data_IF_655243071145
#
_entry.id   IF_655243071145
#
_cell.length_a   1.000
_cell.length_b   1.000
_cell.length_c   1.000
_cell.angle_alpha   90.00
_cell.angle_beta   90.00
_cell.angle_gamma   90.00
#
_symmetry.space_group_name_H-M   'P 1'
#
loop_
_entity.id
_entity.type
_entity.pdbx_description
1 polymer ?
#
# COMPACT_ATOMS: atom_id res chain seq x y z
N UNK A 1 48.79 -0.66 -13.55
CA UNK A 1 48.33 -1.74 -14.35
C UNK A 1 48.58 -2.79 -13.62
N UNK A 2 47.53 -3.38 -12.53
CA UNK A 2 46.51 -4.08 -12.33
C UNK A 2 46.47 -5.73 -13.18
N UNK A 3 46.45 -6.46 -12.29
CA UNK A 3 46.67 -7.91 -12.37
C UNK A 3 46.75 -9.05 -10.94
N UNK A 4 45.66 -8.68 -10.01
CA UNK A 4 45.06 -9.81 -10.03
C UNK A 4 45.94 -11.46 -9.98
N UNK A 5 46.06 -11.68 -8.38
CA UNK A 5 45.69 -13.57 -8.00
C UNK A 5 45.04 -13.31 -6.57
N UNK A 6 44.13 -13.33 -6.66
CA UNK A 6 43.60 -13.71 -4.96
C UNK A 6 43.75 -15.14 -4.79
N UNK A 7 44.67 -15.11 -4.41
CA UNK A 7 44.73 -16.00 -3.34
C UNK A 7 43.37 -16.98 -2.98
N UNK A 8 43.54 -18.33 -3.90
CA UNK A 8 42.33 -19.52 -3.45
C UNK A 8 42.96 -19.59 -2.45
N UNK A 9 42.41 -19.36 -1.07
CA UNK A 9 42.34 -19.43 0.29
C UNK A 9 41.60 -20.26 0.57
N UNK A 10 41.95 -21.91 0.41
CA UNK A 10 41.66 -22.54 1.62
C UNK A 10 40.56 -22.41 2.54
N UNK A 11 39.21 -22.39 2.64
CA UNK A 11 38.21 -22.48 3.51
C UNK A 11 37.98 -23.75 4.44
N UNK A 12 39.20 -24.44 5.20
CA UNK A 12 39.12 -25.82 5.79
C UNK A 12 38.44 -25.82 6.65
N UNK A 13 37.92 -26.66 7.19
CA UNK A 13 36.16 -26.69 7.51
C UNK A 13 36.59 -26.15 9.51
N UNK A 14 35.98 -24.85 9.58
CA UNK A 14 35.93 -24.50 11.25
C UNK A 14 34.59 -24.30 12.24
N UNK A 15 34.89 -25.22 13.21
CA UNK A 15 33.53 -25.90 13.79
C UNK A 15 32.71 -24.61 14.18
N UNK A 16 31.65 -24.75 14.63
CA UNK A 16 30.58 -23.56 14.76
C UNK A 16 30.50 -22.70 16.14
N UNK A 17 29.64 -22.04 16.27
CA UNK A 17 30.18 -20.56 16.91
C UNK A 17 29.49 -20.52 18.49
N UNK A 18 28.90 -21.52 18.55
CA UNK A 18 27.75 -22.09 20.25
C UNK A 18 26.64 -21.22 20.06
N UNK A 19 26.54 -19.90 19.86
CA UNK A 19 25.73 -18.86 19.65
C UNK A 19 24.24 -20.23 18.99
N UNK A 20 23.27 -20.00 19.16
CA UNK A 20 22.29 -21.15 18.47
C UNK A 20 21.47 -20.25 17.34
N UNK A 21 22.27 -20.83 15.76
CA UNK A 21 21.70 -20.49 14.71
C UNK A 21 20.44 -21.15 14.66
N UNK A 22 19.37 -20.72 14.74
CA UNK A 22 17.92 -21.18 14.55
C UNK A 22 17.93 -21.53 13.23
N UNK A 23 17.19 -22.91 12.52
CA UNK A 23 16.98 -23.20 11.78
C UNK A 23 15.99 -22.40 10.67
N UNK A 24 16.91 -22.42 9.50
CA UNK A 24 15.86 -21.45 8.56
C UNK A 24 16.83 -19.64 8.41
N UNK A 25 17.39 -20.03 9.06
CA UNK A 25 18.41 -18.35 9.66
C UNK A 25 19.16 -18.23 8.49
N UNK A 26 19.24 -17.11 7.37
CA UNK A 26 20.32 -16.58 6.49
C UNK A 26 21.08 -16.15 6.76
N UNK A 27 22.22 -16.02 5.84
CA UNK A 27 23.53 -14.99 5.82
C UNK A 27 23.54 -13.84 5.45
N UNK A 28 23.32 -12.69 5.88
CA UNK A 28 23.45 -11.44 5.95
C UNK A 28 24.34 -10.88 4.92
N UNK A 29 23.91 -10.94 3.25
CA UNK A 29 24.48 -10.36 2.60
C UNK A 29 24.00 -11.41 1.22
N UNK A 30 23.27 -12.54 1.68
CA UNK A 30 23.21 -13.30 0.16
C UNK A 30 22.18 -13.35 -0.41
N UNK A 31 21.30 -12.78 0.11
CA UNK A 31 19.35 -13.08 -0.61
C UNK A 31 18.59 -11.72 -0.04
N UNK A 32 19.19 -10.92 0.22
CA UNK A 32 18.61 -9.12 0.47
C UNK A 32 18.40 -8.49 -1.32
N UNK A 33 18.95 -8.79 -2.32
CA UNK A 33 18.83 -8.46 -3.53
C UNK A 33 17.21 -8.55 -3.56
N UNK A 34 17.11 -10.09 -3.64
CA UNK A 34 16.01 -10.78 -4.49
C UNK A 34 14.65 -10.75 -3.36
N UNK A 35 14.73 -10.51 -2.11
CA UNK A 35 13.82 -10.48 -1.06
C UNK A 35 12.89 -8.95 -0.72
N UNK A 36 13.71 -8.17 -0.51
CA UNK A 36 13.31 -6.66 -0.16
C UNK A 36 12.30 -6.67 -1.95
N UNK A 37 11.18 -5.56 -1.34
CA UNK A 37 10.42 -4.93 -2.24
C UNK A 37 10.34 -3.91 -1.87
N UNK A 38 10.02 -3.10 -2.97
CA UNK A 38 9.57 -1.83 -2.88
C UNK A 38 8.31 -1.42 -3.07
N UNK A 39 7.42 -0.73 -1.86
CA UNK A 39 6.58 -0.27 -2.32
C UNK A 39 6.07 0.99 -3.08
N UNK A 40 4.76 1.02 -3.60
CA UNK A 40 4.25 2.38 -3.91
C UNK A 40 3.86 3.06 -2.90
N UNK A 41 3.12 4.31 -2.82
CA UNK A 41 2.67 5.34 -2.23
C UNK A 41 1.15 4.32 -1.91
N UNK A 42 0.68 4.21 -2.88
CA UNK A 42 -0.93 3.65 -3.67
C UNK A 42 -0.51 1.93 -2.98
N UNK A 43 0.06 1.09 -2.93
CA UNK A 43 0.30 -0.33 -2.64
C UNK A 43 -0.06 0.05 -0.74
N UNK A 44 1.18 0.53 -0.33
CA UNK A 44 1.26 0.60 0.79
C UNK A 44 -0.07 1.25 1.52
N UNK A 45 -1.20 2.27 1.21
CA UNK A 45 -2.15 2.58 1.50
C UNK A 45 -2.72 1.73 1.52
N UNK A 46 -3.18 1.04 0.28
CA UNK A 46 -3.90 -0.30 0.15
C UNK A 46 -3.68 -1.74 1.14
N UNK A 47 -2.71 -1.59 1.53
CA UNK A 47 -2.11 -3.10 2.14
C UNK A 47 -2.81 -2.70 3.79
N UNK A 48 -2.68 -1.56 3.98
CA UNK A 48 -3.08 -1.01 5.68
C UNK A 48 -4.45 -1.48 5.23
N UNK A 49 -5.32 -0.45 4.25
CA UNK A 49 -6.94 -0.72 4.42
C UNK A 49 -7.37 -2.24 4.26
N UNK A 50 -6.70 -3.12 3.52
CA UNK A 50 -6.50 -4.39 3.26
C UNK A 50 -6.82 -5.17 4.50
N UNK A 51 -5.41 -4.63 5.40
CA UNK A 51 -5.65 -5.44 6.65
C UNK A 51 -6.25 -5.23 7.69
N UNK A 52 -6.61 -3.24 7.58
CA UNK A 52 -7.96 -2.89 8.75
C UNK A 52 -9.64 -3.62 8.38
N UNK A 53 -9.87 -3.97 6.88
CA UNK A 53 -10.87 -4.44 6.59
C UNK A 53 -10.94 -6.09 7.08
N UNK A 54 -9.14 -6.43 6.44
CA UNK A 54 -9.41 -7.95 6.76
C UNK A 54 -9.72 -8.43 8.04
N UNK A 55 -9.08 -7.74 9.46
CA UNK A 55 -9.31 -7.92 10.82
C UNK A 55 -11.38 -7.61 11.18
N UNK A 56 -11.54 -6.42 10.55
CA UNK A 56 -13.46 -6.01 10.81
C UNK A 56 -14.17 -7.28 10.36
N UNK A 57 -13.72 -7.88 8.83
CA UNK A 57 -14.63 -9.08 8.52
C UNK A 57 -14.45 -10.09 9.11
N UNK A 58 -13.06 -10.74 9.85
CA UNK A 58 -13.04 -11.78 10.41
C UNK A 58 -13.00 -11.73 12.10
N UNK A 59 -13.36 -10.57 12.00
CA UNK A 59 -13.36 -10.36 13.81
C UNK A 59 -15.12 -11.54 14.20
N UNK A 60 -15.03 -12.38 15.44
CA UNK A 60 -15.70 -13.13 15.57
C UNK A 60 -16.65 -12.27 16.68
N UNK A 61 -18.09 -12.85 16.74
CA UNK A 61 -18.79 -12.44 17.65
C UNK A 61 -18.15 -12.26 18.98
N UNK A 62 -18.59 -11.72 20.29
CA UNK A 62 -17.74 -11.47 21.16
C UNK A 62 -16.43 -11.56 21.75
N UNK A 63 -15.63 -11.60 20.64
CA UNK A 63 -14.46 -10.96 20.84
C UNK A 63 -13.77 -9.88 20.60
N UNK A 64 -12.51 -9.25 21.28
CA UNK A 64 -12.49 -7.66 21.18
C UNK A 64 -11.96 -7.19 19.70
N UNK A 65 -11.24 -8.26 19.52
CA UNK A 65 -10.17 -8.06 18.28
C UNK A 65 -10.89 -9.24 17.12
N UNK A 66 -10.18 -8.84 15.87
CA UNK A 66 -9.79 -9.89 14.70
C UNK A 66 -9.10 -10.82 14.74
N UNK A 67 -8.24 -11.18 13.80
CA UNK A 67 -7.39 -12.64 13.59
C UNK A 67 -6.09 -11.54 13.99
N UNK A 68 -6.09 -10.33 13.33
CA UNK A 68 -4.61 -9.53 13.34
C UNK A 68 -4.36 -8.76 14.63
N UNK A 69 -5.20 -8.12 15.29
CA UNK A 69 -5.51 -7.18 16.49
C UNK A 69 -4.75 -6.01 15.54
N UNK A 70 -5.20 -4.89 16.83
CA UNK A 70 -4.89 -3.48 16.87
C UNK A 70 -3.52 -3.50 16.72
N UNK A 71 -2.45 -4.12 17.44
CA UNK A 71 -0.70 -4.23 17.54
C UNK A 71 -0.64 -4.44 15.84
N UNK A 72 -0.94 -5.52 15.62
CA UNK A 72 -0.02 -5.89 14.36
C UNK A 72 -0.46 -5.19 13.40
N UNK A 73 -1.64 -4.15 13.26
CA UNK A 73 -2.38 -3.20 12.59
C UNK A 73 -1.58 -1.81 12.49
N UNK A 74 -0.92 -1.81 13.73
CA UNK A 74 0.21 -0.80 14.28
C UNK A 74 1.50 -0.75 13.77
N UNK A 75 2.12 -2.12 14.01
CA UNK A 75 2.96 -2.47 13.16
C UNK A 75 3.18 -2.70 11.62
N UNK A 76 2.34 -2.90 11.04
CA UNK A 76 2.07 -2.72 9.67
C UNK A 76 2.01 -1.47 9.01
N UNK A 77 1.66 -0.75 9.74
CA UNK A 77 1.54 0.52 9.48
C UNK A 77 3.06 1.24 9.58
N UNK A 78 3.28 1.34 10.58
CA UNK A 78 4.95 1.29 10.63
C UNK A 78 5.74 0.63 9.74
N UNK A 79 5.73 -0.31 9.60
CA UNK A 79 6.74 -0.84 8.45
C UNK A 79 6.60 -0.62 7.35
N UNK A 80 5.23 -0.25 7.05
CA UNK A 80 5.10 0.53 5.52
C UNK A 80 5.50 1.67 5.79
N UNK A 81 5.22 2.79 6.65
CA UNK A 81 6.47 4.05 6.85
C UNK A 81 7.69 3.75 6.54
N UNK A 82 8.63 2.92 7.11
CA UNK A 82 9.80 2.39 7.24
C UNK A 82 9.83 2.21 5.30
N UNK A 83 8.78 1.20 4.49
CA UNK A 83 9.41 0.94 3.21
C UNK A 83 9.78 1.88 2.34
N UNK A 84 8.28 2.82 2.86
CA UNK A 84 8.35 4.34 1.56
C UNK A 84 9.95 4.86 1.60
N UNK A 85 10.37 5.14 2.94
CA UNK A 85 11.64 5.95 3.35
C UNK A 85 12.70 5.33 2.80
N UNK A 86 12.64 3.57 2.80
CA UNK A 86 13.42 3.16 1.81
C UNK A 86 13.69 3.61 0.77
N UNK A 87 12.83 4.04 -0.23
CA UNK A 87 12.82 4.06 -1.45
C UNK A 87 12.91 3.28 -2.38
N UNK A 88 13.84 2.79 -3.71
CA UNK A 88 13.57 1.81 -4.39
C UNK A 88 13.69 0.48 -3.92
N UNK A 89 14.86 -0.02 -2.89
CA UNK A 89 15.38 -1.05 -2.59
C UNK A 89 13.99 -1.06 -1.46
N UNK A 90 13.40 -0.64 -0.77
CA UNK A 90 12.27 -1.57 -0.02
C UNK A 90 13.28 -1.94 0.93
N UNK A 91 14.11 -2.02 1.36
CA UNK A 91 14.96 -2.71 2.41
C UNK A 91 14.29 -2.71 3.91
N UNK A 92 13.59 -3.31 4.32
CA UNK A 92 12.92 -2.93 5.62
C UNK A 92 13.83 -4.50 6.76
N UNK A 93 14.48 -3.59 7.31
CA UNK A 93 15.62 -4.55 8.89
C UNK A 93 15.48 -3.80 10.34
N UNK A 94 14.29 -3.18 10.41
CA UNK A 94 14.13 -2.71 11.64
C UNK A 94 14.25 -3.56 13.00
N UNK A 95 15.09 -3.52 14.04
CA UNK A 95 15.40 -4.04 15.00
C UNK A 95 13.84 -4.20 15.82
N UNK A 96 13.90 -5.33 16.74
CA UNK A 96 12.56 -5.60 18.16
C UNK A 96 12.72 -4.00 18.82
N UNK A 97 13.96 -4.24 19.34
CA UNK A 97 14.10 -2.63 20.41
C UNK A 97 13.94 -1.31 19.89
N UNK A 98 13.80 -1.08 18.60
CA UNK A 98 13.31 0.10 17.78
C UNK A 98 11.82 -0.26 17.38
N UNK A 99 11.25 -0.88 17.07
CA UNK A 99 9.70 -1.20 16.92
C UNK A 99 9.38 -0.95 18.76
N UNK A 100 9.68 -1.52 19.71
CA UNK A 100 9.44 -1.37 20.97
C UNK A 100 9.15 0.11 21.64
N UNK A 101 10.59 1.06 20.71
CA UNK A 101 10.65 2.54 21.31
C UNK A 101 9.76 3.21 20.60
N UNK A 102 9.87 2.87 19.38
CA UNK A 102 8.57 3.94 18.30
C UNK A 102 7.43 3.50 18.41
N UNK A 103 6.66 2.00 18.88
CA UNK A 103 5.40 2.27 19.39
C UNK A 103 5.04 2.52 20.74
N UNK A 104 5.60 2.50 21.32
CA UNK A 104 5.75 2.24 23.04
C UNK A 104 5.04 1.02 23.36
N UNK A 105 5.22 -0.38 22.81
CA UNK A 105 4.83 -1.81 23.10
C UNK A 105 5.66 -2.92 23.79
N UNK A 106 5.12 -3.73 24.28
CA UNK A 106 5.91 -4.27 25.16
C UNK A 106 6.36 -5.82 24.14
N UNK A 107 7.67 -5.86 24.57
CA UNK A 107 8.50 -7.09 23.50
C UNK A 107 7.23 -8.06 22.80
N UNK A 108 6.80 -8.52 24.07
CA UNK A 108 5.72 -9.78 23.61
C UNK A 108 4.56 -9.56 22.83
N UNK A 109 4.31 -8.27 23.15
CA UNK A 109 3.22 -7.73 21.81
C UNK A 109 3.22 -7.41 20.35
N UNK A 110 4.43 -7.18 20.55
CA UNK A 110 5.10 -6.76 19.02
C UNK A 110 5.62 -8.48 18.56
N UNK A 111 5.75 -9.32 19.41
CA UNK A 111 6.54 -10.45 18.90
C UNK A 111 4.91 -11.09 18.37
N UNK A 112 4.05 -11.08 19.01
CA UNK A 112 2.50 -11.76 18.81
C UNK A 112 1.82 -11.17 17.77
N UNK A 113 2.23 -9.72 17.44
CA UNK A 113 1.90 -8.75 15.98
C UNK A 113 2.06 -9.27 15.17
N UNK A 114 3.93 -9.47 15.15
CA UNK A 114 4.42 -10.23 13.90
C UNK A 114 4.17 -11.59 13.47
N UNK A 115 3.68 -12.60 14.32
CA UNK A 115 3.25 -13.38 14.24
C UNK A 115 1.79 -13.50 13.50
N UNK A 116 0.79 -12.90 13.83
CA UNK A 116 0.07 -13.05 13.32
C UNK A 116 0.09 -12.23 11.86
N UNK A 117 0.79 -11.28 11.40
CA UNK A 117 1.05 -10.69 10.40
C UNK A 117 1.49 -11.56 9.47
N UNK A 118 2.62 -12.49 9.86
CA UNK A 118 3.01 -13.55 9.34
C UNK A 118 2.19 -14.73 8.99
N UNK A 119 1.25 -15.34 10.19
CA UNK A 119 0.54 -16.13 9.80
C UNK A 119 -0.72 -16.04 8.93
N UNK A 120 -1.03 -14.41 8.38
CA UNK A 120 -2.30 -14.21 7.41
C UNK A 120 -1.44 -13.55 6.52
N UNK A 121 0.30 -14.10 6.23
CA UNK A 121 0.47 -13.80 5.00
C UNK A 121 0.49 -12.14 4.60
N UNK A 122 0.53 -11.01 5.57
CA UNK A 122 0.66 -9.72 5.50
C UNK A 122 2.24 -9.66 5.40
N UNK A 123 3.08 -10.34 6.43
CA UNK A 123 4.93 -10.43 6.40
C UNK A 123 5.40 -11.12 6.33
N UNK A 124 6.62 -11.35 5.42
CA UNK A 124 7.52 -12.64 5.36
C UNK A 124 8.18 -12.01 6.54
N UNK A 125 9.12 -13.22 7.30
CA UNK A 125 10.40 -12.45 7.94
C UNK A 125 11.26 -13.36 7.87
N UNK A 126 12.64 -13.20 7.73
CA UNK A 126 13.79 -14.08 7.65
C UNK A 126 14.74 -13.71 9.24
N UNK A 127 14.70 -14.58 9.78
CA UNK A 127 16.30 -14.19 10.28
C UNK A 127 17.26 -14.61 10.10
N UNK A 128 18.38 -13.95 10.49
CA UNK A 128 19.42 -12.92 9.94
C UNK A 128 20.93 -13.65 11.02
N UNK A 129 21.94 -14.10 10.31
CA UNK A 129 23.24 -14.30 11.22
C UNK A 129 24.44 -12.99 10.15
N UNK A 130 25.08 -13.11 10.77
CA UNK A 130 26.82 -12.20 10.52
C UNK A 130 27.72 -12.79 11.29
N UNK A 131 28.41 -13.48 10.34
CA UNK A 131 29.86 -14.05 11.06
C UNK A 131 30.81 -12.87 11.49
N UNK A 132 31.64 -13.32 12.74
CA UNK A 132 32.05 -12.71 13.73
C UNK A 132 33.61 -12.44 12.76
N UNK A 133 33.95 -11.27 13.30
CA UNK A 133 35.79 -11.35 12.79
C UNK A 133 36.50 -11.95 13.94
N UNK A 134 36.44 -12.56 15.10
CA UNK A 134 36.98 -13.05 16.22
C UNK A 134 38.15 -14.21 16.09
N UNK A 135 39.18 -13.68 16.29
CA UNK A 135 40.23 -14.68 15.78
C UNK A 135 40.57 -16.04 16.96
N UNK A 136 39.86 -15.28 18.31
CA UNK A 136 40.10 -16.19 19.45
C UNK A 136 39.01 -17.51 19.67
N UNK A 137 39.16 -17.88 20.91
CA UNK A 137 38.42 -19.13 21.50
C UNK A 137 36.70 -18.16 21.57
N UNK A 138 35.43 -18.88 21.40
CA UNK A 138 34.35 -17.98 21.22
C UNK A 138 33.37 -17.73 20.13
N UNK A 139 32.36 -17.62 20.23
CA UNK A 139 30.84 -17.25 19.60
C UNK A 139 31.66 -16.79 18.14
N UNK A 140 31.67 -17.09 16.51
CA UNK A 140 32.35 -16.64 15.31
C UNK A 140 30.96 -15.91 14.40
N UNK A 141 29.88 -15.73 15.15
CA UNK A 141 28.73 -15.52 14.25
C UNK A 141 27.71 -14.97 15.11
N UNK A 142 27.29 -13.77 15.33
CA UNK A 142 26.18 -12.89 15.49
C UNK A 142 24.98 -12.60 15.45
N UNK A 143 23.80 -12.80 15.92
CA UNK A 143 22.49 -12.66 15.34
C UNK A 143 22.27 -11.31 14.91
N UNK A 144 21.95 -11.13 13.80
CA UNK A 144 21.21 -9.69 13.01
C UNK A 144 20.12 -9.28 13.02
N UNK A 145 19.76 -8.27 13.11
CA UNK A 145 18.35 -7.71 12.82
C UNK A 145 17.62 -8.85 11.44
N UNK A 146 16.28 -9.03 12.30
CA UNK A 146 15.44 -9.71 10.98
C UNK A 146 15.27 -8.64 9.36
N UNK A 147 15.22 -9.66 8.62
CA UNK A 147 14.49 -8.70 7.61
C UNK A 147 13.19 -9.38 7.28
N UNK A 148 12.66 -7.95 6.71
CA UNK A 148 11.07 -8.33 6.72
C UNK A 148 10.57 -7.70 5.15
N UNK A 149 9.85 -8.49 4.45
CA UNK A 149 9.20 -8.08 3.70
C UNK A 149 7.50 -8.18 3.22
N UNK A 150 6.95 -7.23 3.08
CA UNK A 150 5.36 -6.76 3.15
C UNK A 150 4.72 -7.66 2.14
N UNK A 151 3.39 -8.14 1.94
CA UNK A 151 3.12 -8.82 1.06
C UNK A 151 1.60 -8.45 0.98
N UNK A 152 0.98 -7.99 0.46
CA UNK A 152 -0.64 -8.41 0.25
C UNK A 152 -1.36 -9.67 -0.25
N UNK A 153 -1.38 -10.47 0.73
CA UNK A 153 -2.37 -11.60 0.60
C UNK A 153 -4.01 -11.69 -0.47
N UNK A 154 -3.73 -12.98 -0.85
CA UNK A 154 -5.20 -12.60 -1.73
C UNK A 154 -6.42 -12.51 -1.20
N UNK A 155 -6.63 -13.20 0.34
CA UNK A 155 -7.90 -13.15 1.09
C UNK A 155 -7.67 -11.27 1.84
N UNK A 156 -6.72 -10.89 1.97
CA UNK A 156 -6.89 -9.59 1.86
C UNK A 156 -7.74 -8.51 0.96
N UNK A 157 -7.23 -8.89 -0.65
CA UNK A 157 -7.42 -8.03 -1.62
C UNK A 157 -9.08 -8.39 -1.81
N UNK A 158 -9.53 -9.37 -1.55
CA UNK A 158 -11.08 -9.97 -1.44
C UNK A 158 -11.72 -8.64 -0.83
N UNK A 159 -10.90 -8.46 0.69
CA UNK A 159 -11.68 -7.78 1.36
C UNK A 159 -11.40 -6.26 1.16
N UNK A 160 -10.60 -6.04 0.23
CA UNK A 160 -10.97 -4.67 -0.38
C UNK A 160 -12.08 -3.99 -1.03
N UNK A 161 -12.04 -5.48 -2.04
CA UNK A 161 -13.95 -4.74 -2.52
C UNK A 161 -13.47 -3.88 -3.61
N UNK A 162 -14.86 -3.36 -3.81
CA UNK A 162 -14.89 -2.72 -4.99
C UNK A 162 -14.18 -1.47 -4.74
N UNK A 163 -13.56 -0.88 -3.70
CA UNK A 163 -12.95 0.19 -2.96
C UNK A 163 -11.28 0.56 -3.70
N UNK A 164 -11.36 -0.52 -4.32
CA UNK A 164 -9.60 -0.14 -5.57
C UNK A 164 -10.20 -0.95 -6.68
N UNK A 165 -11.05 -0.94 -6.99
CA UNK A 165 -11.45 -1.57 -8.54
C UNK A 165 -10.62 -0.42 -9.09
N UNK A 166 -9.51 0.15 -10.22
CA UNK A 166 -9.60 0.80 -10.82
C UNK A 166 -10.63 1.25 -11.62
N UNK A 167 -11.53 2.40 -11.58
CA UNK A 167 -12.33 3.49 -12.26
C UNK A 167 -12.29 2.87 -13.25
N UNK A 168 -13.80 2.38 -13.94
CA UNK A 168 -14.18 1.69 -14.95
C UNK A 168 -14.03 2.87 -15.92
N UNK A 169 -13.49 2.86 -17.48
CA UNK A 169 -13.36 3.71 -18.65
C UNK A 169 -14.56 4.53 -18.60
N UNK A 170 -15.74 4.25 -18.55
CA UNK A 170 -17.24 4.07 -18.45
C UNK A 170 -16.65 5.43 -17.40
N UNK A 171 -16.85 5.06 -15.58
CA UNK A 171 -16.82 5.88 -14.77
C UNK A 171 -15.94 7.50 -14.82
N UNK A 172 -15.29 7.29 -15.44
CA UNK A 172 -14.57 8.13 -15.50
C UNK A 172 -14.62 9.03 -16.88
N UNK A 173 -15.08 8.33 -17.77
CA UNK A 173 -16.45 9.27 -19.17
C UNK A 173 -17.35 10.07 -18.35
N UNK A 174 -17.81 9.65 -17.61
CA UNK A 174 -19.19 9.61 -16.60
C UNK A 174 -18.88 11.22 -15.68
N UNK A 175 -17.69 10.74 -15.20
CA UNK A 175 -17.50 11.69 -14.02
C UNK A 175 -16.84 13.18 -14.80
N UNK A 176 -16.36 13.14 -15.77
CA UNK A 176 -15.25 14.30 -17.20
C UNK A 176 -16.68 14.49 -17.25
N UNK A 177 -18.01 13.97 -17.64
CA UNK A 177 -19.06 14.45 -18.41
C UNK A 177 -19.40 15.43 -17.28
N UNK A 178 -19.87 14.66 -16.42
CA UNK A 178 -20.16 15.41 -14.93
C UNK A 178 -19.37 16.80 -15.02
N UNK A 179 -18.32 16.93 -14.81
CA UNK A 179 -17.28 18.02 -14.50
C UNK A 179 -17.83 19.02 -15.74
N UNK A 180 -17.62 18.93 -17.20
CA UNK A 180 -18.26 19.22 -18.00
C UNK A 180 -19.73 20.11 -18.14
N UNK A 181 -20.46 19.13 -17.59
CA UNK A 181 -21.89 19.85 -17.86
C UNK A 181 -22.06 20.83 -16.20
N UNK A 182 -20.99 20.67 -15.02
CA UNK A 182 -21.08 21.87 -13.91
C UNK A 182 -20.50 22.97 -14.88
N UNK A 183 -19.40 23.21 -15.38
CA UNK A 183 -19.01 24.22 -15.81
C UNK A 183 -19.86 24.54 -16.89
N UNK A 184 -20.25 24.15 -18.07
CA UNK A 184 -21.29 24.81 -18.95
C UNK A 184 -22.53 25.51 -17.84
N UNK A 185 -22.96 24.99 -16.73
CA UNK A 185 -24.08 25.08 -16.12
C UNK A 185 -23.43 26.65 -15.35
N UNK A 186 -22.37 26.65 -14.83
CA UNK A 186 -21.68 27.87 -14.24
C UNK A 186 -21.30 28.94 -15.09
N UNK A 187 -21.31 28.62 -16.44
CA UNK A 187 -21.15 29.55 -17.46
C UNK A 187 -22.38 30.39 -18.14
N UNK A 188 -23.72 29.45 -17.97
CA UNK A 188 -25.04 29.62 -18.55
C UNK A 188 -25.47 30.71 -17.54
N UNK A 189 -25.27 30.34 -15.72
CA UNK A 189 -25.84 31.19 -14.62
C UNK A 189 -25.27 32.19 -14.60
N UNK A 190 -23.85 32.55 -15.08
CA UNK A 190 -23.11 33.79 -15.71
C UNK A 190 -23.61 34.88 -16.70
N UNK A 191 -23.47 34.30 -17.38
CA UNK A 191 -23.65 35.03 -19.03
C UNK A 191 -25.52 35.01 -19.41
N UNK A 192 -25.73 34.34 -18.99
CA UNK A 192 -27.47 34.30 -19.12
C UNK A 192 -27.68 33.28 -21.00
N UNK A 193 -28.96 32.52 -20.85
CA UNK A 193 -29.32 31.87 -22.10
C UNK A 193 -29.02 32.59 -23.15
N UNK A 194 -29.69 33.75 -23.53
CA UNK A 194 -30.02 34.19 -24.45
C UNK A 194 -28.58 34.98 -24.70
N UNK A 195 -27.24 35.27 -24.29
CA UNK A 195 -26.31 35.48 -24.59
C UNK A 195 -25.81 34.48 -25.01
N UNK A 196 -25.71 32.78 -24.64
CA UNK A 196 -24.92 32.12 -25.05
C UNK A 196 -25.36 31.71 -26.50
N UNK A 197 -27.06 31.81 -26.46
CA UNK A 197 -26.64 31.67 -27.89
C UNK A 197 -26.98 32.46 -28.92
N UNK A 198 -26.45 33.70 -29.14
CA UNK A 198 -26.19 34.79 -29.67
C UNK A 198 -24.51 34.33 -29.90
N UNK A 199 -23.71 34.13 -28.76
CA UNK A 199 -22.35 33.44 -29.23
C UNK A 199 -22.26 32.23 -29.67
N UNK A 200 -23.07 31.14 -30.08
CA UNK A 200 -22.91 29.81 -30.43
C UNK A 200 -23.39 30.40 -31.92
N UNK A 201 -23.99 31.44 -32.18
CA UNK A 201 -24.35 31.24 -33.77
C UNK A 201 -22.81 32.09 -34.46
N UNK A 202 -21.64 32.46 -33.50
CA UNK A 202 -20.26 32.82 -33.78
C UNK A 202 -19.44 31.46 -34.82
N UNK A 203 -19.14 30.73 -35.98
CA UNK A 203 -18.17 29.70 -35.77
C UNK A 203 -16.68 29.81 -35.46
N UNK A 204 -16.35 30.75 -34.73
CA UNK A 204 -15.21 31.01 -33.68
C UNK A 204 -15.49 29.85 -32.88
N UNK A 205 -14.20 29.35 -32.50
CA UNK A 205 -13.49 28.43 -31.16
C UNK A 205 -14.73 28.87 -29.84
N UNK A 206 -15.28 29.82 -29.82
CA UNK A 206 -15.63 30.21 -28.53
C UNK A 206 -17.13 29.85 -28.47
N UNK A 207 -18.00 30.40 -29.88
CA UNK A 207 -19.11 30.43 -30.23
C UNK A 207 -19.72 28.16 -30.35
N UNK A 208 -18.59 27.76 -30.73
CA UNK A 208 -18.39 26.46 -31.05
C UNK A 208 -18.19 25.72 -28.96
N UNK A 209 -17.80 26.70 -28.35
CA UNK A 209 -18.06 26.08 -26.83
C UNK A 209 -18.87 26.34 -26.19
N UNK A 210 -19.39 27.89 -26.65
CA UNK A 210 -21.24 28.13 -26.64
C UNK A 210 -22.17 27.12 -26.74
N UNK A 211 -22.11 26.63 -27.87
CA UNK A 211 -23.33 25.68 -28.29
C UNK A 211 -23.37 24.19 -27.50
N UNK A 212 -21.74 24.04 -27.64
CA UNK A 212 -21.90 22.71 -26.69
C UNK A 212 -22.27 22.81 -25.30
N UNK A 213 -22.01 24.44 -24.17
CA UNK A 213 -22.60 24.04 -22.79
C UNK A 213 -23.54 24.41 -22.90
N UNK A 214 -24.78 24.70 -24.12
CA UNK A 214 -26.21 24.81 -24.05
C UNK A 214 -27.01 23.43 -24.48
N UNK A 215 -26.10 22.75 -25.34
CA UNK A 215 -26.33 21.59 -25.21
C UNK A 215 -26.26 20.43 -24.23
N UNK A 216 -24.94 20.80 -23.30
CA UNK A 216 -24.91 19.93 -22.03
C UNK A 216 -25.77 20.48 -21.03
N UNK A 217 -26.52 21.61 -21.29
CA UNK A 217 -27.39 22.40 -20.41
C UNK A 217 -29.04 21.65 -20.64
N UNK A 218 -29.19 21.63 -21.88
CA UNK A 218 -30.55 21.06 -22.29
C UNK A 218 -30.63 19.49 -22.28
N UNK A 219 -29.43 18.65 -22.39
CA UNK A 219 -29.85 17.37 -21.77
C UNK A 219 -30.21 16.97 -20.42
N UNK A 220 -29.13 17.87 -19.78
CA UNK A 220 -29.56 17.64 -18.26
C UNK A 220 -30.79 18.22 -17.67
N UNK A 221 -31.44 19.28 -18.09
CA UNK A 221 -33.00 19.53 -18.34
C UNK A 221 -33.64 18.78 -18.66
N UNK A 222 -33.39 17.97 -19.79
CA UNK A 222 -34.44 17.15 -20.49
C UNK A 222 -34.24 15.67 -19.45
N UNK A 223 -33.17 15.42 -18.61
CA UNK A 223 -32.73 14.11 -17.66
C UNK A 223 -33.94 14.33 -16.39
N UNK A 224 -33.61 15.83 -16.10
CA UNK A 224 -34.47 16.05 -14.35
C UNK A 224 -35.83 16.28 -15.20
N UNK A 225 -36.44 16.34 -15.96
CA UNK A 225 -38.03 16.88 -16.45
C UNK A 225 -38.23 15.08 -16.72
N UNK A 226 -37.39 13.88 -17.23
CA UNK A 226 -37.90 12.55 -17.42
C UNK A 226 -37.89 11.46 -15.71
N UNK A 227 -37.52 12.11 -14.74
CA UNK A 227 -37.54 11.57 -13.84
C UNK A 227 -38.93 11.60 -13.14
N UNK A 228 -40.26 11.73 -13.78
CA UNK A 228 -41.19 11.78 -12.55
C UNK A 228 -41.16 10.76 -11.30
N UNK A 229 -41.43 11.94 -10.52
CA UNK A 229 -41.45 11.76 -8.66
C UNK A 229 -42.27 10.55 -8.61
N UNK A 230 -41.44 9.76 -8.40
CA UNK A 230 -42.52 7.87 -7.97
C UNK A 230 -43.15 8.59 -6.16
N UNK A 231 -43.90 9.28 -6.30
CA UNK A 231 -44.80 9.67 -5.33
C UNK A 231 -45.28 8.17 -4.64
N UNK A 232 -44.82 7.53 -3.94
CA UNK A 232 -45.74 5.91 -3.17
C UNK A 232 -46.04 6.78 -1.93
N UNK A 233 -47.91 7.43 -2.30
CA UNK A 233 -48.49 7.57 -1.56
C UNK A 233 -49.13 6.39 -0.75
N UNK A 234 -48.44 6.36 0.54
CA UNK A 234 -49.25 4.92 1.55
C UNK A 234 -50.76 4.47 1.33
#
# INVERSE_FOLDING_TARGET
MFAMMNAALKIQGSHRTGEPVRRGSKLKGTFERAFYKALTKKEAAQLVIAADRYEKLHKEKGKRCGPLGSIAIEVLRYLTALNLLSGKTGRLEPSLARMMEKLRRSRGAINDALKALERHGFLIKIRRFEPTNNTGKGPRVKQASNAYRLTMPQRAIVALGQYFRPTSMEDKARAELAAMTAKAVERINQYGIEQMEIWAYDASPFGREAARDLKLFQERESIEQTEPGTKYSF
#
